data_IF_022425634321
#
_entry.id   IF_022425634321
#
_cell.length_a   1.000
_cell.length_b   1.000
_cell.length_c   1.000
_cell.angle_alpha   90.00
_cell.angle_beta   90.00
_cell.angle_gamma   90.00
#
_symmetry.space_group_name_H-M   'P 1'
#
loop_
_entity.id
_entity.type
_entity.pdbx_description
1 polymer ?
#
# COMPACT_ATOMS: atom_id res chain seq x y z
N UNK A 1 4.00 23.91 -14.15
CA UNK A 1 3.08 23.49 -12.60
C UNK A 1 2.82 22.40 -12.99
N UNK A 2 3.56 21.34 -12.04
CA UNK A 2 3.39 19.93 -12.21
C UNK A 2 1.83 19.70 -11.24
N UNK A 3 1.07 19.10 -12.21
CA UNK A 3 -0.42 18.79 -11.68
C UNK A 3 0.15 18.19 -10.10
N UNK A 4 -1.02 18.00 -9.03
CA UNK A 4 -1.00 17.13 -7.99
C UNK A 4 -1.50 16.12 -8.54
N UNK A 5 -1.07 15.00 -7.88
CA UNK A 5 -1.18 13.70 -8.45
C UNK A 5 -2.53 13.43 -7.69
N UNK A 6 -3.55 12.92 -8.23
CA UNK A 6 -5.09 12.45 -7.23
C UNK A 6 -4.82 10.95 -6.39
N UNK A 7 -5.31 11.35 -5.39
CA UNK A 7 -5.32 10.00 -4.22
C UNK A 7 -5.44 8.34 -4.72
N UNK A 8 -5.91 8.52 -6.07
CA UNK A 8 -6.57 7.03 -6.70
C UNK A 8 -4.99 6.71 -7.40
N UNK A 9 -4.24 7.48 -8.15
CA UNK A 9 -2.99 7.87 -8.82
C UNK A 9 -2.27 7.22 -7.78
N UNK A 10 -2.30 7.96 -6.66
CA UNK A 10 -1.18 7.48 -5.38
C UNK A 10 -1.24 6.09 -4.98
N UNK A 11 -2.39 5.90 -4.48
CA UNK A 11 -2.86 4.32 -4.39
C UNK A 11 -2.81 3.75 -5.48
N UNK A 12 -2.60 3.28 -6.65
CA UNK A 12 -2.24 2.71 -7.62
C UNK A 12 -0.58 2.62 -7.43
N UNK A 13 -0.10 3.72 -7.19
CA UNK A 13 1.22 3.17 -7.63
C UNK A 13 1.70 2.55 -5.93
N UNK A 14 1.15 2.94 -4.74
CA UNK A 14 1.01 1.81 -3.64
C UNK A 14 1.19 0.10 -4.03
N UNK A 15 -0.30 0.05 -4.79
CA UNK A 15 -0.54 -1.34 -4.90
C UNK A 15 0.30 -1.73 -6.11
N UNK A 16 0.54 -1.30 -6.86
CA UNK A 16 2.03 -1.49 -8.10
C UNK A 16 2.75 -1.85 -6.79
N UNK A 17 3.46 -1.55 -5.87
CA UNK A 17 4.42 -1.26 -4.93
C UNK A 17 4.27 -2.48 -4.06
N UNK A 18 3.31 -2.79 -3.61
CA UNK A 18 2.87 -3.62 -2.31
C UNK A 18 1.22 -4.37 -2.84
N UNK A 19 1.21 -5.21 -3.89
CA UNK A 19 -0.19 -5.96 -4.11
C UNK A 19 -0.73 -6.58 -3.30
N UNK A 20 -2.22 -5.92 -3.43
CA UNK A 20 -3.03 -6.11 -2.73
C UNK A 20 -3.48 -8.07 -2.78
N UNK A 21 -3.46 -8.36 -3.73
CA UNK A 21 -3.58 -10.06 -3.65
C UNK A 21 -2.41 -10.63 -3.07
N UNK A 22 -1.53 -10.01 -2.08
CA UNK A 22 -0.26 -10.70 -1.49
C UNK A 22 -0.79 -10.78 -0.02
N UNK A 23 -1.51 -10.10 0.01
CA UNK A 23 -1.92 -9.90 1.77
C UNK A 23 -2.87 -10.73 2.12
N UNK A 24 -2.83 -11.28 3.34
CA UNK A 24 -2.98 -12.47 3.75
C UNK A 24 -4.31 -12.01 4.04
N UNK A 25 -5.34 -13.88 4.43
CA UNK A 25 -6.67 -13.41 3.86
C UNK A 25 -7.59 -12.66 4.65
N UNK A 26 -7.09 -12.80 5.76
CA UNK A 26 -7.64 -12.14 7.10
C UNK A 26 -7.40 -11.14 7.01
N UNK A 27 -6.61 -10.45 6.57
CA UNK A 27 -5.89 -8.86 6.41
C UNK A 27 -6.95 -7.44 6.12
N UNK A 28 -6.35 -6.28 6.77
CA UNK A 28 -7.42 -5.92 6.24
C UNK A 28 -6.62 -4.19 5.74
N UNK A 29 -6.20 -4.53 4.45
CA UNK A 29 -5.45 -3.32 3.79
C UNK A 29 -6.18 -2.72 3.08
N UNK A 30 -5.80 -0.94 2.11
CA UNK A 30 -6.03 -0.65 1.47
C UNK A 30 -6.54 1.02 2.19
N UNK A 31 -7.66 1.63 1.59
CA UNK A 31 -7.79 3.46 1.65
C UNK A 31 -8.80 3.07 3.14
N UNK A 32 -8.90 3.24 4.06
CA UNK A 32 -9.64 3.45 5.20
C UNK A 32 -10.41 4.76 5.29
N UNK A 33 -10.37 5.84 4.89
CA UNK A 33 -11.03 7.40 4.75
C UNK A 33 -10.15 7.99 3.65
N UNK A 34 -11.13 8.78 2.95
CA UNK A 34 -10.16 9.66 1.61
C UNK A 34 -11.34 9.65 0.72
N UNK A 35 -10.72 10.87 -0.25
CA UNK A 35 -11.45 11.09 -1.37
C UNK A 35 -10.47 10.73 -2.14
N UNK A 36 -10.56 9.40 -2.88
CA UNK A 36 -10.04 8.67 -4.40
C UNK A 36 -9.48 10.45 -5.31
N UNK A 37 -10.52 11.30 -5.54
CA UNK A 37 -10.05 12.13 -6.43
C UNK A 37 -9.36 13.31 -5.67
N UNK A 38 -8.96 13.44 -4.48
CA UNK A 38 -8.32 14.51 -3.67
C UNK A 38 -7.14 14.57 -4.42
N UNK A 39 -6.29 15.77 -4.32
CA UNK A 39 -5.23 16.31 -4.80
C UNK A 39 -4.27 15.78 -3.58
N UNK A 40 -3.31 15.17 -3.93
CA UNK A 40 -1.87 14.52 -2.45
C UNK A 40 -1.26 15.13 -3.05
N UNK A 41 -0.22 16.00 -2.09
CA UNK A 41 0.71 16.82 -2.34
C UNK A 41 1.97 16.17 -0.94
N UNK A 42 1.16 16.08 0.38
CA UNK A 42 2.63 15.78 0.99
C UNK A 42 1.82 14.41 1.64
N UNK A 43 2.80 12.97 1.80
CA UNK A 43 2.10 11.86 2.72
C UNK A 43 3.17 11.56 3.67
N UNK A 44 2.37 11.54 5.15
CA UNK A 44 3.08 10.82 6.12
C UNK A 44 3.24 9.49 6.43
N UNK A 45 3.95 8.55 6.61
CA UNK A 45 4.49 7.07 6.81
C UNK A 45 4.71 6.98 8.34
N UNK A 46 3.50 6.06 9.07
CA UNK A 46 3.40 5.33 9.93
C UNK A 46 3.57 4.03 10.51
N UNK A 47 3.82 3.59 11.50
CA UNK A 47 3.44 2.13 12.22
C UNK A 47 2.01 2.30 12.23
N UNK A 48 2.06 2.36 13.35
CA UNK A 48 0.53 2.87 13.91
C UNK A 48 -0.37 4.22 13.51
N UNK A 49 -1.74 3.96 13.26
CA UNK A 49 -2.55 5.22 12.75
C UNK A 49 -2.88 5.73 14.59
N UNK A 50 -1.87 6.23 15.73
CA UNK A 50 -2.22 6.45 16.76
C UNK A 50 -2.51 7.98 16.70
N UNK A 51 -3.30 8.67 17.65
CA UNK A 51 -3.15 10.09 18.17
C UNK A 51 -2.54 11.11 17.71
N UNK A 52 -0.92 10.52 18.20
CA UNK A 52 -0.18 11.73 18.07
C UNK A 52 0.22 12.01 16.73
N UNK A 53 0.04 10.46 15.82
CA UNK A 53 -0.19 10.54 14.21
C UNK A 53 -0.76 11.38 13.60
N UNK A 54 -2.08 11.11 13.97
CA UNK A 54 -3.25 12.21 13.74
C UNK A 54 -2.89 13.81 14.16
N UNK A 55 -2.47 13.66 14.60
CA UNK A 55 -1.82 15.56 15.71
C UNK A 55 -0.41 15.97 14.87
N UNK A 56 0.44 14.78 14.08
CA UNK A 56 1.05 14.86 13.59
C UNK A 56 0.86 15.39 11.96
N UNK A 57 0.00 14.59 11.13
CA UNK A 57 -0.27 14.84 10.17
C UNK A 57 -1.02 15.88 10.46
N UNK A 58 -2.37 16.22 11.16
CA UNK A 58 -2.85 17.74 11.13
C UNK A 58 -1.99 19.34 11.28
N UNK A 59 -1.13 19.20 11.93
CA UNK A 59 0.31 19.98 12.38
C UNK A 59 0.99 19.85 11.15
N UNK A 60 1.17 19.18 10.07
CA UNK A 60 2.00 19.40 8.85
C UNK A 60 1.31 19.37 7.56
N UNK A 61 -0.39 19.66 7.92
CA UNK A 61 -1.07 19.82 6.69
C UNK A 61 -0.92 18.69 5.49
N UNK A 62 -0.68 17.16 5.99
CA UNK A 62 -0.73 16.20 5.10
C UNK A 62 -1.86 16.12 4.43
N UNK A 63 -1.45 15.16 3.16
CA UNK A 63 -3.13 15.25 2.63
C UNK A 63 -3.10 13.55 2.85
N UNK A 64 -2.56 12.42 3.27
CA UNK A 64 -2.24 11.16 3.30
C UNK A 64 -1.60 10.57 3.83
N UNK A 65 -1.77 10.34 5.32
CA UNK A 65 -1.07 8.82 6.21
C UNK A 65 -1.33 7.80 5.60
N UNK A 66 0.45 7.28 5.31
CA UNK A 66 0.48 5.65 5.31
C UNK A 66 0.81 5.12 6.68
N UNK A 67 -0.06 3.79 6.53
CA UNK A 67 0.01 3.07 7.96
C UNK A 67 0.80 1.64 8.02
N UNK A 68 1.33 1.17 8.57
CA UNK A 68 1.34 -0.23 8.29
C UNK A 68 0.35 -0.88 9.11
N UNK A 69 0.23 -0.85 10.29
CA UNK A 69 -1.27 -1.63 10.65
C UNK A 69 -2.43 -1.16 10.34
N UNK A 70 -3.56 -1.57 10.16
CA UNK A 70 -5.01 -1.56 9.58
C UNK A 70 -5.12 -1.02 11.38
N UNK A 71 -5.71 0.23 10.78
CA UNK A 71 -6.75 0.94 12.22
C UNK A 71 -7.80 -0.28 12.97
N UNK A 72 -9.01 -0.96 12.12
CA UNK A 72 -9.57 -1.55 11.34
C UNK A 72 -9.23 -2.69 10.98
N UNK A 73 -9.33 -3.88 12.01
CA UNK A 73 -8.76 -5.26 11.36
C UNK A 73 -10.07 -6.18 10.78
N UNK A 74 -11.00 -5.54 11.29
CA UNK A 74 -12.33 -6.13 11.13
C UNK A 74 -13.26 -5.23 10.43
N UNK A 75 -14.25 -5.06 9.93
CA UNK A 75 -15.67 -4.22 10.23
C UNK A 75 -16.29 -3.64 10.75
N UNK A 76 -16.49 -2.55 10.85
CA UNK A 76 -17.29 -1.47 11.82
C UNK A 76 -18.68 -0.80 11.95
N UNK A 77 -19.15 -0.79 12.46
CA UNK A 77 -20.47 -0.60 12.52
C UNK A 77 -20.88 1.23 12.28
N UNK A 78 -19.70 2.10 13.39
CA UNK A 78 -19.67 3.10 13.72
C UNK A 78 -18.10 3.92 13.34
N UNK A 79 -17.72 5.21 13.34
CA UNK A 79 -16.55 5.94 13.33
C UNK A 79 -17.18 7.22 14.39
N UNK A 80 -18.01 6.73 15.03
CA UNK A 80 -18.22 8.22 16.50
C UNK A 80 -16.58 8.28 16.60
N UNK A 81 -16.65 9.88 17.33
CA UNK A 81 -15.23 9.97 17.61
C UNK A 81 -16.01 10.35 19.44
N UNK A 82 -16.74 9.24 20.10
CA UNK A 82 -16.32 8.58 21.32
C UNK A 82 -15.33 7.32 21.38
N UNK A 83 -14.96 7.44 20.24
CA UNK A 83 -13.81 5.90 20.58
C UNK A 83 -12.95 6.29 19.79
N UNK A 84 -11.40 5.67 20.66
CA UNK A 84 -9.82 6.01 20.24
C UNK A 84 -9.65 5.87 18.77
N UNK A 85 -10.33 5.02 18.18
CA UNK A 85 -10.36 4.79 16.53
C UNK A 85 -11.40 5.27 15.49
N UNK A 86 -12.72 5.78 16.23
CA UNK A 86 -13.59 6.73 15.61
C UNK A 86 -13.12 8.17 15.65
N UNK A 87 -12.57 8.88 16.86
CA UNK A 87 -11.69 9.89 16.76
C UNK A 87 -10.96 9.73 15.98
N UNK A 88 -9.68 8.97 15.96
CA UNK A 88 -8.97 9.01 14.38
C UNK A 88 -9.50 9.24 13.39
N UNK A 89 -10.41 8.61 12.78
CA UNK A 89 -11.20 8.71 11.25
C UNK A 89 -11.67 9.80 11.68
N UNK A 90 -12.40 10.37 12.45
CA UNK A 90 -13.18 11.67 12.68
C UNK A 90 -12.49 12.83 12.69
N UNK A 91 -11.40 12.83 12.91
CA UNK A 91 -10.20 13.81 12.86
C UNK A 91 -9.39 14.01 11.33
N UNK A 92 -9.37 13.03 10.68
CA UNK A 92 -8.38 12.99 9.66
C UNK A 92 -9.35 13.60 8.51
N UNK A 93 -10.81 13.04 8.34
CA UNK A 93 -11.41 13.05 7.45
C UNK A 93 -12.25 14.73 7.68
N UNK A 94 -12.42 15.34 9.01
CA UNK A 94 -12.84 16.84 9.27
C UNK A 94 -11.17 17.30 8.98
N UNK A 95 -10.18 17.31 8.85
CA UNK A 95 -9.18 17.93 8.16
C UNK A 95 -8.53 17.79 6.71
N UNK A 96 -9.47 16.72 5.57
CA UNK A 96 -9.45 16.15 4.70
C UNK A 96 -8.21 15.56 4.46
N UNK A 97 -7.36 14.98 5.33
CA UNK A 97 -6.94 13.76 5.51
C UNK A 97 -6.98 12.76 5.28
N UNK A 98 -6.47 11.89 3.90
CA UNK A 98 -7.01 10.19 3.79
C UNK A 98 -5.77 9.44 4.50
N UNK A 99 -6.15 8.31 4.76
CA UNK A 99 -5.43 7.16 5.44
C UNK A 99 -5.52 6.11 5.09
N UNK A 100 -4.37 5.20 4.88
CA UNK A 100 -4.38 4.40 3.34
C UNK A 100 -3.51 3.33 4.48
N UNK A 101 -3.55 1.81 4.54
CA UNK A 101 -3.07 1.35 5.18
C UNK A 101 -2.33 -0.40 4.28
N UNK A 102 -0.94 -0.33 4.44
CA UNK A 102 -0.08 -1.81 3.76
C UNK A 102 0.31 -2.11 4.98
N UNK A 103 -0.23 -3.67 4.91
CA UNK A 103 0.10 -4.69 6.34
C UNK A 103 1.17 -5.53 6.00
N UNK A 104 0.51 -6.80 5.75
CA UNK A 104 1.02 -8.26 5.64
C UNK A 104 1.51 -7.98 3.74
N UNK A 105 0.67 -7.26 3.01
CA UNK A 105 1.11 -6.95 1.39
C UNK A 105 2.27 -6.36 1.61
N UNK A 106 2.68 -5.76 2.61
CA UNK A 106 3.90 -4.74 2.45
C UNK A 106 5.27 -5.73 3.28
N UNK A 107 4.91 -6.66 4.19
CA UNK A 107 5.35 -7.18 4.61
C UNK A 107 6.31 -8.87 3.79
N UNK A 108 5.46 -8.99 2.45
CA UNK A 108 5.94 -10.10 1.73
C UNK A 108 6.30 -9.44 0.56
N UNK A 109 6.54 -8.25 -0.07
CA UNK A 109 6.60 -7.43 -0.68
C UNK A 109 8.56 -7.42 -0.95
N UNK A 110 9.21 -7.14 -2.27
CA UNK A 110 10.04 -7.44 -2.62
C UNK A 110 10.60 -5.66 -3.19
N UNK A 111 11.08 -5.30 -2.85
CA UNK A 111 11.51 -4.98 -1.27
C UNK A 111 10.64 -4.78 -0.01
N UNK A 112 10.29 -5.01 0.74
CA UNK A 112 9.01 -4.79 1.99
C UNK A 112 9.85 -4.37 3.12
N UNK A 113 8.79 -4.35 3.90
CA UNK A 113 9.05 -4.08 5.56
C UNK A 113 10.62 -4.82 5.95
N UNK A 114 10.18 -6.26 6.02
CA UNK A 114 11.55 -7.12 5.95
C UNK A 114 12.60 -6.82 5.45
N UNK A 115 12.87 -6.46 4.10
CA UNK A 115 13.77 -5.83 3.35
C UNK A 115 14.52 -5.01 4.44
N UNK A 116 13.74 -3.78 4.46
CA UNK A 116 14.11 -2.92 5.08
C UNK A 116 14.79 -2.91 6.45
N UNK A 117 14.26 -3.46 7.41
CA UNK A 117 14.71 -4.61 8.38
C UNK A 117 16.31 -4.87 8.82
N UNK A 118 16.21 -5.84 7.48
CA UNK A 118 17.70 -6.90 7.06
C UNK A 118 18.71 -5.65 6.78
N UNK A 119 18.14 -4.36 6.60
CA UNK A 119 19.34 -3.49 5.72
C UNK A 119 19.84 -3.10 7.24
N UNK A 120 18.63 -2.56 7.52
CA UNK A 120 18.93 -1.62 8.91
C UNK A 120 19.76 -2.35 9.93
N UNK A 121 19.42 -3.81 10.01
CA UNK A 121 20.66 -4.70 10.79
C UNK A 121 21.41 -5.31 10.01
N UNK A 122 22.25 -4.96 8.71
CA UNK A 122 23.39 -5.27 7.75
C UNK A 122 23.32 -5.89 7.49
N UNK A 123 22.22 -6.99 7.28
CA UNK A 123 22.20 -8.02 6.94
C UNK A 123 22.51 -8.39 5.46
N UNK A 124 23.39 -9.47 5.17
CA UNK A 124 23.66 -9.73 3.61
C UNK A 124 23.20 -11.08 3.10
N UNK A 125 23.06 -11.26 1.80
CA UNK A 125 22.38 -12.34 1.31
C UNK A 125 20.89 -12.75 1.52
N UNK A 126 20.08 -11.36 1.97
CA UNK A 126 18.79 -11.96 2.42
C UNK A 126 17.41 -12.86 1.49
N UNK A 127 16.98 -13.86 1.75
CA UNK A 127 15.98 -14.54 0.79
C UNK A 127 14.83 -14.83 2.04
N UNK A 128 13.69 -15.12 1.52
CA UNK A 128 12.32 -15.13 1.50
C UNK A 128 12.71 -16.49 2.58
N UNK A 129 12.02 -16.36 4.34
CA UNK A 129 12.37 -17.66 5.05
C UNK A 129 10.83 -17.94 4.89
N UNK A 130 9.47 -17.92 4.50
CA UNK A 130 8.99 -18.85 3.64
C UNK A 130 8.64 -17.93 1.49
N UNK A 131 9.14 -19.33 1.05
CA UNK A 131 8.72 -18.45 -0.55
C UNK A 131 7.22 -18.44 -1.03
N UNK A 132 6.54 -17.38 -1.56
CA UNK A 132 5.52 -17.63 -2.02
C UNK A 132 5.41 -18.94 -2.85
N UNK A 133 4.19 -19.31 -2.96
CA UNK A 133 4.01 -20.65 -4.13
C UNK A 133 4.43 -19.57 -5.36
N UNK A 134 5.67 -19.71 -6.11
CA UNK A 134 5.88 -19.48 -7.76
C UNK A 134 4.44 -19.07 -8.31
N UNK A 135 4.65 -17.79 -9.37
CA UNK A 135 3.03 -17.53 -10.33
C UNK A 135 3.49 -18.77 -11.05
N UNK A 136 2.23 -19.14 -11.35
CA UNK A 136 1.70 -19.79 -12.06
C UNK A 136 2.40 -19.56 -12.97
N UNK A 137 3.31 -20.28 -14.09
CA UNK A 137 3.75 -20.21 -15.14
C UNK A 137 3.17 -20.64 -16.59
N UNK A 138 2.72 -20.39 -17.29
CA UNK A 138 1.92 -20.69 -18.43
C UNK A 138 2.13 -20.63 -19.64
N UNK A 139 2.12 -21.60 -20.53
CA UNK A 139 2.45 -21.53 -21.99
C UNK A 139 1.72 -21.04 -22.97
N UNK A 140 1.83 -19.97 -23.59
CA UNK A 140 1.27 -19.24 -24.34
C UNK A 140 1.79 -19.70 -25.94
N UNK A 141 1.15 -20.98 -26.28
CA UNK A 141 0.92 -21.25 -27.56
C UNK A 141 0.18 -20.27 -28.26
N UNK A 142 0.85 -19.97 -29.61
CA UNK A 142 -0.02 -19.14 -30.74
C UNK A 142 0.18 -19.67 -32.24
N UNK A 143 -0.62 -20.37 -33.17
CA UNK A 143 -0.11 -20.16 -34.40
C UNK A 143 -0.57 -18.93 -35.25
N UNK A 144 0.77 -18.95 -35.95
CA UNK A 144 0.77 -18.15 -37.14
C UNK A 144 1.02 -18.16 -38.38
N UNK A 145 0.67 -17.46 -39.39
CA UNK A 145 1.06 -18.02 -40.92
C UNK A 145 2.41 -17.80 -41.03
N UNK A 146 3.14 -18.79 -41.46
CA UNK A 146 4.83 -18.56 -41.56
C UNK A 146 5.13 -17.39 -42.49
N UNK A 147 4.24 -16.21 -43.50
CA UNK A 147 4.89 -14.90 -43.48
C UNK A 147 4.79 -13.76 -42.44
N UNK A 148 3.70 -14.41 -41.38
CA UNK A 148 3.82 -13.30 -40.00
C UNK A 148 4.54 -13.80 -38.91
N UNK A 149 5.67 -15.16 -38.81
CA UNK A 149 5.89 -15.22 -37.79
C UNK A 149 7.29 -13.97 -37.64
N UNK A 150 7.70 -13.50 -36.30
CA UNK A 150 8.69 -13.21 -36.03
C UNK A 150 10.06 -13.50 -36.53
N UNK A 151 10.90 -13.05 -36.62
CA UNK A 151 12.24 -13.17 -37.04
C UNK A 151 12.89 -13.39 -35.71
N UNK A 152 12.87 -14.50 -34.81
CA UNK A 152 13.84 -14.55 -33.66
C UNK A 152 15.09 -14.67 -33.99
N UNK A 153 15.99 -13.78 -33.88
CA UNK A 153 17.36 -14.40 -33.92
C UNK A 153 17.56 -15.06 -32.67
N UNK A 154 17.93 -16.38 -32.24
CA UNK A 154 18.71 -16.83 -30.90
C UNK A 154 19.40 -16.42 -31.15
N UNK A 155 20.19 -15.21 -30.23
CA UNK A 155 21.36 -15.10 -29.60
C UNK A 155 21.95 -16.29 -27.85
#
# INVERSE_FOLDING_TARGET
MTSALSLAQIISALEGRYPPATAEPWDAIGLVCGDPAAPVRRILWAVDPVAQVVDEAIAREVDLVVTHHPLFLSGVHSVAADTSKGRAVHRLISAGIALYCAHTNADVADPGVSDALAAALGVQGTRPVIPSPGSAIDTLTGMVAPDDAPAYELH
#
